data_IF_751213193940
#
_entry.id   IF_751213193940
#
_cell.length_a   1.000
_cell.length_b   1.000
_cell.length_c   1.000
_cell.angle_alpha   90.00
_cell.angle_beta   90.00
_cell.angle_gamma   90.00
#
_symmetry.space_group_name_H-M   'P 1'
#
loop_
_entity.id
_entity.type
_entity.pdbx_description
1 polymer ?
#
# COMPACT_ATOMS: atom_id res chain seq x y z
N UNK A 1 -3.15 10.20 -19.42
CA UNK A 1 -3.22 10.38 -17.70
C UNK A 1 -2.17 8.72 -17.28
N UNK A 2 -0.46 9.23 -16.77
CA UNK A 2 0.37 8.19 -16.48
C UNK A 2 -0.66 7.36 -15.20
N UNK A 3 -0.36 6.45 -14.97
CA UNK A 3 -1.39 5.49 -14.04
C UNK A 3 -0.16 5.14 -12.99
N UNK A 4 -0.29 5.47 -11.74
CA UNK A 4 0.71 5.56 -10.48
C UNK A 4 1.09 4.09 -10.12
N UNK A 5 2.55 3.76 -10.46
CA UNK A 5 3.17 2.43 -10.27
C UNK A 5 2.05 1.56 -8.67
N UNK A 6 2.25 2.25 -7.74
CA UNK A 6 1.94 1.59 -6.73
C UNK A 6 0.45 2.49 -5.87
N UNK A 7 -0.11 1.20 -5.22
CA UNK A 7 -1.41 1.85 -5.41
C UNK A 7 -1.30 1.24 -3.31
N UNK A 8 -2.13 1.91 -2.81
CA UNK A 8 -1.93 1.75 -1.20
C UNK A 8 -3.63 1.76 -0.68
N UNK A 9 -3.79 0.52 0.01
CA UNK A 9 -5.13 0.26 0.47
C UNK A 9 -5.07 0.27 1.66
N UNK A 10 -6.24 0.77 2.80
CA UNK A 10 -6.34 0.55 4.16
C UNK A 10 -7.69 -0.30 4.54
N UNK A 11 -8.04 -1.14 5.20
CA UNK A 11 -8.48 -2.01 5.21
C UNK A 11 -9.23 -1.03 6.66
N UNK A 12 -10.97 -1.24 6.45
CA UNK A 12 -11.29 -0.43 7.35
C UNK A 12 -11.92 -0.93 8.74
N UNK A 13 -12.33 -2.07 8.53
CA UNK A 13 -12.06 -3.38 9.61
C UNK A 13 -11.12 -3.32 10.82
N UNK A 14 -9.89 -3.87 10.31
CA UNK A 14 -8.52 -3.98 10.90
C UNK A 14 -7.89 -3.33 11.19
N UNK A 15 -7.87 -1.91 10.51
CA UNK A 15 -7.19 -0.45 9.98
C UNK A 15 -5.60 -1.20 9.76
N UNK A 16 -5.35 -1.96 9.07
CA UNK A 16 -4.54 -2.20 8.44
C UNK A 16 -4.17 -1.64 6.91
N UNK A 17 -2.73 -1.74 6.89
CA UNK A 17 -2.44 -0.99 4.99
C UNK A 17 -1.69 -2.02 4.61
N UNK A 18 -1.65 -1.97 3.35
CA UNK A 18 -0.88 -2.87 2.30
C UNK A 18 -0.64 -2.03 1.19
N UNK A 19 0.08 -2.51 0.22
CA UNK A 19 0.52 -1.61 -1.05
C UNK A 19 1.09 -2.84 -2.21
N UNK A 20 -0.10 -2.40 -3.27
CA UNK A 20 0.02 -3.35 -4.36
C UNK A 20 0.25 -2.67 -5.70
N UNK A 21 0.97 -3.75 -6.53
CA UNK A 21 1.33 -2.93 -8.38
C UNK A 21 0.07 -2.47 -8.81
N UNK A 22 -0.47 -1.60 -9.53
CA UNK A 22 -1.54 -0.57 -9.56
C UNK A 22 -1.90 -1.71 -10.96
N UNK A 23 -0.79 -2.15 -12.15
CA UNK A 23 -0.92 -3.50 -12.91
C UNK A 23 -1.31 -4.29 -12.84
N UNK A 24 -1.15 -5.32 -11.53
CA UNK A 24 -1.73 -6.45 -11.04
C UNK A 24 -2.90 -6.35 -10.74
N UNK A 25 -3.46 -4.97 -10.30
CA UNK A 25 -4.44 -4.92 -9.21
C UNK A 25 -5.76 -4.72 -10.67
N UNK A 26 -5.31 -3.77 -11.93
CA UNK A 26 -5.72 -3.78 -12.45
C UNK A 26 -6.05 -5.03 -13.62
N UNK A 27 -5.16 -5.98 -13.64
CA UNK A 27 -5.17 -6.88 -14.27
C UNK A 27 -5.92 -7.89 -13.95
N UNK A 28 -6.02 -7.84 -12.37
CA UNK A 28 -7.20 -8.60 -11.66
C UNK A 28 -8.71 -8.43 -11.77
N UNK A 29 -8.99 -6.92 -11.85
CA UNK A 29 -9.76 -6.39 -11.90
C UNK A 29 -10.39 -7.15 -13.46
N UNK A 30 -9.77 -6.98 -14.33
CA UNK A 30 -10.46 -7.37 -15.81
C UNK A 30 -10.65 -8.63 -15.89
N UNK A 31 -10.12 -9.24 -14.80
CA UNK A 31 -10.46 -10.80 -14.43
C UNK A 31 -11.69 -11.31 -13.60
N UNK A 32 -12.60 -10.50 -13.01
CA UNK A 32 -13.64 -10.35 -12.31
C UNK A 32 -13.37 -10.66 -10.92
N UNK A 33 -12.00 -10.51 -10.44
CA UNK A 33 -11.22 -10.51 -9.36
C UNK A 33 -11.49 -9.06 -8.46
N UNK A 34 -11.25 -9.33 -6.92
CA UNK A 34 -11.02 -8.65 -6.29
C UNK A 34 -10.60 -8.24 -5.90
N UNK A 35 -10.11 -7.00 -4.70
CA UNK A 35 -8.44 -6.90 -3.82
C UNK A 35 -9.42 -7.28 -2.29
N UNK A 36 -8.64 -8.34 -1.64
CA UNK A 36 -9.46 -8.10 -0.25
C UNK A 36 -8.29 -8.14 0.84
N UNK A 37 -8.64 -7.78 2.14
CA UNK A 37 -7.32 -7.67 3.07
C UNK A 37 -6.49 -8.67 3.17
N UNK A 38 -5.42 -8.68 3.09
CA UNK A 38 -4.43 -9.80 3.06
C UNK A 38 -4.01 -10.58 4.26
N UNK A 39 -4.58 -9.55 5.28
CA UNK A 39 -4.56 -10.28 6.84
C UNK A 39 -5.79 -11.04 7.38
N UNK A 40 -6.73 -10.77 6.86
CA UNK A 40 -8.18 -11.00 7.85
C UNK A 40 -8.90 -11.12 6.63
N UNK A 41 -8.68 -11.15 5.30
CA UNK A 41 -10.01 -11.45 4.56
C UNK A 41 -11.55 -10.52 4.15
N UNK A 42 -11.15 -9.46 4.87
CA UNK A 42 -11.77 -8.34 4.97
C UNK A 42 -12.48 -7.52 3.47
N UNK A 43 -13.76 -7.37 2.78
CA UNK A 43 -13.85 -6.75 1.94
C UNK A 43 -13.57 -5.25 1.87
N UNK A 44 -13.84 -4.90 2.93
CA UNK A 44 -13.85 -3.04 3.25
C UNK A 44 -12.53 -2.54 3.41
N UNK A 45 -12.21 -2.48 1.96
CA UNK A 45 -10.88 -1.62 1.92
C UNK A 45 -10.97 -0.35 1.14
N UNK A 46 -10.11 0.72 1.71
CA UNK A 46 -9.85 1.74 0.40
C UNK A 46 -9.18 2.47 0.40
N UNK A 47 -8.70 2.70 -0.53
CA UNK A 47 -7.87 3.67 -1.54
C UNK A 47 -7.33 4.76 -0.60
N UNK A 48 -6.12 4.44 -0.42
CA UNK A 48 -5.75 5.85 0.66
C UNK A 48 -4.39 6.55 0.60
N UNK A 49 -4.05 6.31 -1.22
CA UNK A 49 -3.01 6.91 -2.31
C UNK A 49 -2.68 5.82 -2.92
N UNK A 50 -1.91 6.81 -4.18
CA UNK A 50 -1.18 6.03 -5.13
C UNK A 50 0.20 6.54 -5.75
N UNK A 51 1.02 6.07 -6.05
CA UNK A 51 2.17 6.63 -6.18
C UNK A 51 3.59 6.04 -7.42
N UNK A 52 4.67 6.66 -7.70
CA UNK A 52 5.16 5.79 -8.57
C UNK A 52 6.54 5.61 -7.80
N UNK A 53 6.72 5.65 -6.75
CA UNK A 53 7.77 4.50 -6.07
C UNK A 53 7.79 4.21 -4.95
N UNK A 54 7.51 3.24 -4.82
CA UNK A 54 7.46 2.40 -3.46
C UNK A 54 7.98 2.99 -1.98
N UNK A 55 9.21 3.99 -2.31
CA UNK A 55 9.69 4.85 -1.19
C UNK A 55 8.81 6.34 -1.25
N UNK A 56 8.24 6.31 -1.61
CA UNK A 56 6.88 7.01 -1.61
C UNK A 56 5.62 6.63 -0.85
N UNK A 57 5.28 5.58 -0.96
CA UNK A 57 4.43 4.90 -0.26
C UNK A 57 5.06 4.44 0.88
N UNK A 58 6.29 4.26 1.71
CA UNK A 58 6.75 4.14 2.86
C UNK A 58 7.26 5.65 3.28
N UNK A 59 7.47 6.90 2.91
CA UNK A 59 7.52 7.92 3.28
C UNK A 59 7.26 8.40 5.01
N UNK A 60 5.83 8.42 5.08
CA UNK A 60 5.12 8.21 6.11
C UNK A 60 5.78 7.38 7.31
N UNK A 61 7.00 6.42 7.26
CA UNK A 61 7.45 5.94 8.05
C UNK A 61 9.17 5.49 7.57
N UNK A 62 9.20 7.16 8.11
CA UNK A 62 11.06 7.91 7.80
C UNK A 62 11.70 6.97 8.80
N UNK A 63 12.74 6.12 8.06
CA UNK A 63 14.03 6.10 9.51
C UNK A 63 15.47 6.11 9.54
N UNK A 64 16.05 6.68 10.16
CA UNK A 64 17.11 7.31 10.20
C UNK A 64 18.13 6.26 11.04
N UNK A 65 19.39 5.85 10.62
CA UNK A 65 20.33 5.40 11.69
C UNK A 65 21.00 6.58 12.70
N UNK A 66 21.01 6.14 13.54
CA UNK A 66 21.53 7.20 14.86
C UNK A 66 22.38 6.15 15.54
N UNK A 67 23.66 6.65 15.17
CA UNK A 67 24.81 5.33 16.52
C UNK A 67 25.08 4.29 16.02
N UNK A 68 24.56 3.65 14.73
CA UNK A 68 24.77 2.62 14.42
C UNK A 68 23.31 1.56 14.44
N UNK A 69 22.30 2.20 14.86
CA UNK A 69 21.15 1.86 15.73
C UNK A 69 19.81 2.75 14.39
N UNK A 70 18.87 1.61 13.89
CA UNK A 70 18.33 2.19 13.43
C UNK A 70 17.09 3.04 13.93
N UNK A 71 16.15 3.50 14.09
CA UNK A 71 15.44 4.87 14.31
C UNK A 71 14.39 5.19 13.67
N UNK A 72 13.31 4.82 13.85
CA UNK A 72 11.89 5.47 13.07
C UNK A 72 12.06 6.77 13.48
N UNK A 73 11.73 7.97 12.83
CA UNK A 73 11.60 8.89 12.77
C UNK A 73 10.52 10.30 12.54
N UNK A 74 9.84 9.22 11.56
CA UNK A 74 8.37 9.86 11.03
C UNK A 74 7.33 8.44 11.31
#
# INVERSE_FOLDING_TARGET
MKMKEYIVYRCKICGKTFILLSEEVKFNEKQGNYVSCPFKGHKNIVVTGAYDSIKECMQERSYKRDKGKMKQIK
#
